data_IF_499472104303
#
_entry.id   IF_499472104303
#
_cell.length_a   1.000
_cell.length_b   1.000
_cell.length_c   1.000
_cell.angle_alpha   90.00
_cell.angle_beta   90.00
_cell.angle_gamma   90.00
#
_symmetry.space_group_name_H-M   'P 1'
#
loop_
_entity.id
_entity.type
_entity.pdbx_description
1 polymer ?
#
# COMPACT_ATOMS: atom_id res chain seq x y z
N UNK A 1 -8.85 -2.27 -2.88
CA UNK A 1 -9.09 -1.30 -2.74
C UNK A 1 -9.69 -0.72 -3.50
N UNK A 2 -10.24 0.75 -2.40
CA UNK A 2 -11.49 1.50 -2.93
C UNK A 2 -11.15 2.95 -4.01
N UNK A 3 -10.95 3.55 -4.76
CA UNK A 3 -10.21 4.56 -4.74
C UNK A 3 -11.39 5.68 -5.07
N UNK A 4 -11.24 7.18 -3.84
CA UNK A 4 -12.35 8.14 -3.70
C UNK A 4 -11.52 9.48 -4.18
N UNK A 5 -12.27 10.26 -4.49
CA UNK A 5 -11.74 11.97 -5.07
C UNK A 5 -11.50 12.55 -3.94
N UNK A 6 -11.51 12.27 -3.09
CA UNK A 6 -11.63 13.22 -1.69
C UNK A 6 -11.70 12.29 -0.14
N UNK A 7 -11.23 12.92 0.61
CA UNK A 7 -11.53 12.00 2.61
C UNK A 7 -13.11 12.23 2.49
N UNK A 8 -13.93 13.40 2.14
CA UNK A 8 -15.08 13.58 2.24
C UNK A 8 -16.32 12.43 2.08
N UNK A 9 -15.57 12.13 0.62
CA UNK A 9 -16.16 10.85 0.39
C UNK A 9 -15.89 9.58 0.63
N UNK A 10 -14.81 9.37 1.81
CA UNK A 10 -14.47 8.21 2.51
C UNK A 10 -15.33 8.38 3.47
N UNK A 11 -15.41 9.52 4.24
CA UNK A 11 -16.74 9.23 5.48
C UNK A 11 -18.04 8.84 5.11
N UNK A 12 -18.66 10.08 3.88
CA UNK A 12 -19.54 9.10 3.74
C UNK A 12 -20.04 8.21 3.31
N UNK A 13 -18.83 7.25 2.66
CA UNK A 13 -19.13 6.25 2.30
C UNK A 13 -19.05 4.74 3.17
N UNK A 14 -18.35 5.75 4.13
CA UNK A 14 -18.20 4.29 5.38
C UNK A 14 -19.33 4.54 6.04
N UNK A 15 -20.16 5.47 6.07
CA UNK A 15 -21.51 5.24 7.19
C UNK A 15 -21.28 5.12 8.43
N UNK A 16 -20.30 5.19 9.11
CA UNK A 16 -20.05 4.73 10.54
C UNK A 16 -19.22 3.57 10.83
N UNK A 17 -19.11 2.59 9.54
CA UNK A 17 -18.21 1.56 9.63
C UNK A 17 -16.90 1.70 10.08
N UNK A 18 -16.33 0.91 10.67
CA UNK A 18 -14.79 1.32 10.61
C UNK A 18 -13.61 1.62 9.22
N UNK A 19 -12.89 2.50 9.25
CA UNK A 19 -12.00 2.99 8.63
C UNK A 19 -10.91 2.05 8.64
N UNK A 20 -10.09 1.92 7.34
CA UNK A 20 -9.12 1.14 7.11
C UNK A 20 -7.96 2.07 7.11
N UNK A 21 -6.88 2.18 6.34
CA UNK A 21 -5.59 3.22 6.03
C UNK A 21 -6.00 3.72 4.49
N UNK A 22 -5.73 4.80 4.95
CA UNK A 22 -5.63 5.66 3.40
C UNK A 22 -4.56 6.01 2.94
N UNK A 23 -3.97 6.18 1.70
CA UNK A 23 -2.87 7.06 0.74
C UNK A 23 -3.32 7.47 -0.24
N UNK A 24 -2.52 8.66 -0.37
CA UNK A 24 -2.70 9.21 -1.34
C UNK A 24 -2.80 8.39 -2.88
N UNK A 25 -3.11 8.31 -4.02
CA UNK A 25 -2.71 7.87 -5.29
C UNK A 25 -1.08 7.85 -6.03
N UNK A 26 -1.15 9.33 -5.70
CA UNK A 26 0.81 9.13 -5.44
C UNK A 26 1.56 8.12 -4.75
N UNK A 27 1.29 8.02 -3.57
CA UNK A 27 1.84 7.20 -2.35
C UNK A 27 1.50 5.49 -3.13
N UNK A 28 0.52 5.14 -3.50
CA UNK A 28 0.09 4.35 -4.37
C UNK A 28 1.08 3.78 -5.79
N UNK A 29 1.37 5.18 -6.36
CA UNK A 29 2.13 4.75 -7.74
C UNK A 29 3.41 4.24 -7.02
N UNK A 30 3.67 4.94 -5.99
CA UNK A 30 5.41 4.56 -5.79
C UNK A 30 5.41 3.42 -4.67
N UNK A 31 4.94 2.92 -3.98
CA UNK A 31 4.20 1.38 -3.75
C UNK A 31 4.46 0.10 -5.12
N UNK A 32 3.66 0.82 -6.11
CA UNK A 32 3.67 -0.35 -7.15
C UNK A 32 4.68 -0.30 -8.13
N UNK A 33 5.39 0.58 -8.17
CA UNK A 33 6.81 0.66 -8.88
C UNK A 33 7.75 -0.07 -7.51
N UNK A 34 7.41 0.24 -6.79
CA UNK A 34 8.84 -0.99 -5.54
C UNK A 34 8.49 -2.18 -5.33
N UNK A 35 7.14 -2.47 -5.80
CA UNK A 35 6.54 -3.45 -5.60
C UNK A 35 6.68 -4.54 -6.81
N UNK A 36 6.80 -4.15 -7.74
CA UNK A 36 6.83 -4.82 -9.31
C UNK A 36 8.47 -4.06 -10.35
N UNK A 37 9.48 -3.55 -9.69
CA UNK A 37 10.47 -3.25 -10.23
C UNK A 37 11.08 -4.21 -10.94
N UNK A 38 11.17 -4.88 -10.40
CA UNK A 38 12.55 -6.20 -10.57
C UNK A 38 11.32 -7.55 -11.30
N UNK A 39 10.00 -7.44 -11.77
CA UNK A 39 9.22 -8.25 -12.01
C UNK A 39 9.96 -8.68 -13.46
N UNK A 40 10.40 -7.95 -14.22
CA UNK A 40 10.59 -8.38 -15.44
C UNK A 40 11.88 -9.15 -15.45
N UNK A 41 12.76 -8.43 -14.46
CA UNK A 41 14.08 -9.54 -14.57
C UNK A 41 14.52 -10.83 -14.80
N UNK A 42 15.06 -11.87 -15.39
CA UNK A 42 15.38 -12.64 -15.47
C UNK A 42 15.82 -13.62 -14.32
N UNK A 43 15.94 -12.87 -13.29
CA UNK A 43 16.72 -13.32 -12.21
C UNK A 43 15.43 -12.95 -10.85
N UNK A 44 14.13 -12.91 -11.76
CA UNK A 44 13.24 -12.40 -10.86
C UNK A 44 12.93 -13.49 -9.74
N UNK A 45 12.99 -13.43 -8.43
CA UNK A 45 12.03 -14.44 -7.22
C UNK A 45 10.73 -13.72 -6.63
N UNK A 46 10.06 -14.61 -6.22
CA UNK A 46 9.15 -13.56 -5.24
C UNK A 46 9.72 -12.73 -4.11
N UNK A 47 9.61 -11.65 -3.27
CA UNK A 47 9.86 -11.13 -2.22
C UNK A 47 9.42 -11.98 -1.51
N UNK A 48 9.99 -12.15 -0.34
CA UNK A 48 10.12 -12.52 1.03
C UNK A 48 9.06 -11.83 1.66
N UNK A 49 8.61 -12.36 3.03
CA UNK A 49 7.82 -11.61 3.85
C UNK A 49 8.58 -10.06 4.49
N UNK A 50 10.19 -10.25 4.57
CA UNK A 50 10.97 -8.88 5.14
C UNK A 50 11.41 -8.43 3.97
N UNK A 51 11.58 -8.54 2.84
CA UNK A 51 11.72 -7.95 1.64
C UNK A 51 10.06 -6.97 1.34
N UNK A 52 8.69 -7.51 1.42
CA UNK A 52 8.24 -6.98 1.36
C UNK A 52 7.89 -5.84 2.22
N UNK A 53 7.91 -6.20 3.60
CA UNK A 53 7.86 -5.67 4.88
C UNK A 53 8.76 -4.06 4.75
N UNK A 54 10.23 -4.30 4.01
CA UNK A 54 10.97 -3.17 3.43
C UNK A 54 10.70 -2.32 3.34
N UNK A 55 10.43 -2.77 2.13
CA UNK A 55 9.39 -2.13 0.80
C UNK A 55 8.18 -0.72 1.47
N UNK A 56 7.56 -1.71 2.03
CA UNK A 56 6.48 -0.38 3.19
C UNK A 56 6.87 0.44 4.31
N UNK A 57 8.28 -0.49 4.69
CA UNK A 57 8.73 0.88 5.86
C UNK A 57 9.15 1.81 5.08
N UNK A 58 10.06 1.44 3.57
CA UNK A 58 11.09 2.67 2.88
C UNK A 58 9.85 3.62 2.21
N UNK A 59 8.51 3.17 2.22
CA UNK A 59 7.53 4.03 1.64
C UNK A 59 6.74 4.90 2.69
N UNK A 60 7.52 4.06 4.01
CA UNK A 60 6.66 5.46 5.22
C UNK A 60 5.26 4.56 5.32
N UNK A 61 5.02 3.79 4.62
CA UNK A 61 3.88 2.56 5.12
C UNK A 61 3.89 1.62 6.57
N UNK A 62 3.56 2.48 7.76
CA UNK A 62 4.08 1.73 8.75
C UNK A 62 2.73 1.83 9.54
N UNK A 63 2.99 0.85 10.75
CA UNK A 63 1.71 1.12 11.97
C UNK A 63 0.94 -0.25 11.64
N UNK A 64 -0.08 -0.74 12.70
CA UNK A 64 -0.33 -1.98 12.83
C UNK A 64 -0.65 -2.58 11.34
N UNK A 65 -1.84 -1.96 10.51
CA UNK A 65 -2.29 -2.03 9.22
C UNK A 65 -1.10 -2.66 7.97
N UNK A 66 -0.50 -1.94 8.29
CA UNK A 66 1.14 -2.52 7.57
C UNK A 66 2.01 -2.91 8.04
N UNK A 67 1.55 -4.05 8.89
CA UNK A 67 2.82 -5.13 9.87
C UNK A 67 2.41 -6.23 8.74
N UNK A 68 3.13 -7.04 7.97
CA UNK A 68 2.79 -8.20 7.28
C UNK A 68 2.99 -9.38 8.74
N UNK A 69 2.50 -10.44 8.59
CA UNK A 69 2.48 -11.39 9.65
C UNK A 69 3.43 -11.55 10.07
#
# INVERSE_FOLDING_TARGET
>A
MNLFRSEEHITRWLDGRAAGETISASKLCDLAHAWWADRLSPEWRPHTLEENQAILDGLGLVGEFWRLG
#
